data_IF_273673813137
#
_entry.id   IF_273673813137
#
_cell.length_a   1.000
_cell.length_b   1.000
_cell.length_c   1.000
_cell.angle_alpha   90.00
_cell.angle_beta   90.00
_cell.angle_gamma   90.00
#
_symmetry.space_group_name_H-M   'P 1'
#
loop_
_entity.id
_entity.type
_entity.pdbx_description
1 polymer ?
#
# COMPACT_ATOMS: atom_id res chain seq x y z
N UNK A 1 -39.53 -35.83 40.07
CA UNK A 1 -40.63 -34.92 40.75
C UNK A 1 -39.73 -33.92 41.62
N UNK A 2 -39.50 -32.45 41.07
CA UNK A 2 -39.90 -31.24 41.78
C UNK A 2 -39.34 -29.78 41.31
N UNK A 3 -40.12 -29.41 39.96
CA UNK A 3 -39.87 -28.00 40.00
C UNK A 3 -39.35 -27.05 39.69
N UNK A 4 -39.47 -26.42 38.10
CA UNK A 4 -39.20 -25.16 37.54
C UNK A 4 -39.50 -24.07 38.75
N UNK A 5 -38.33 -23.54 38.88
CA UNK A 5 -38.47 -21.83 39.24
C UNK A 5 -37.24 -21.32 38.76
N UNK A 6 -38.01 -20.70 37.93
CA UNK A 6 -37.29 -19.30 37.91
C UNK A 6 -36.41 -18.56 38.39
N UNK A 7 -35.45 -18.18 37.90
CA UNK A 7 -35.44 -16.90 36.94
C UNK A 7 -33.94 -16.41 35.78
N UNK A 8 -35.56 -16.06 34.96
CA UNK A 8 -34.45 -15.44 33.56
C UNK A 8 -33.83 -14.40 34.08
N UNK A 9 -32.24 -14.72 34.69
CA UNK A 9 -31.34 -13.46 34.29
C UNK A 9 -31.25 -13.18 32.91
N UNK A 10 -32.01 -12.56 31.98
CA UNK A 10 -31.80 -11.76 30.94
C UNK A 10 -31.01 -10.86 31.15
N UNK A 11 -29.63 -10.30 31.49
CA UNK A 11 -28.89 -9.36 31.48
C UNK A 11 -28.18 -9.30 30.27
N UNK A 12 -29.05 -9.36 29.12
CA UNK A 12 -28.37 -8.74 27.99
C UNK A 12 -27.74 -7.77 27.84
N UNK A 13 -27.42 -7.28 27.83
CA UNK A 13 -26.21 -5.97 28.32
C UNK A 13 -26.46 -5.47 26.70
N UNK A 14 -27.25 -4.59 26.90
CA UNK A 14 -26.86 -3.61 25.42
C UNK A 14 -25.51 -2.79 25.51
N UNK A 15 -24.37 -3.03 24.77
CA UNK A 15 -23.16 -2.89 24.70
C UNK A 15 -23.36 -2.20 22.89
N UNK A 16 -23.30 -1.10 22.63
CA UNK A 16 -22.89 -0.96 21.22
C UNK A 16 -21.33 -0.63 21.21
N UNK A 17 -20.68 -2.06 21.08
CA UNK A 17 -19.03 -1.84 20.77
C UNK A 17 -18.92 -1.78 19.20
N UNK A 18 -18.57 -0.36 18.61
CA UNK A 18 -18.55 -0.48 17.19
C UNK A 18 -18.37 0.52 16.56
N UNK A 19 -18.05 1.92 17.45
CA UNK A 19 -17.23 3.02 15.81
C UNK A 19 -15.98 1.99 15.43
N UNK A 20 -16.60 1.62 13.76
CA UNK A 20 -15.79 1.16 13.26
C UNK A 20 -16.09 1.91 12.10
N UNK A 21 -15.91 2.96 11.86
CA UNK A 21 -15.94 4.24 10.65
C UNK A 21 -14.30 3.86 10.38
N UNK A 22 -14.10 3.20 9.43
CA UNK A 22 -12.61 3.30 8.43
C UNK A 22 -12.95 3.22 7.31
N UNK A 23 -12.73 4.58 6.71
CA UNK A 23 -12.71 4.86 4.98
C UNK A 23 -11.37 4.52 4.43
N UNK A 24 -11.88 3.73 3.55
CA UNK A 24 -10.39 3.22 2.22
C UNK A 24 -10.48 4.72 1.89
N UNK A 25 -9.37 5.62 2.31
CA UNK A 25 -8.68 6.90 2.42
C UNK A 25 -7.54 6.02 1.55
N UNK A 26 -6.74 6.72 0.11
CA UNK A 26 -6.11 6.25 -0.93
C UNK A 26 -4.47 6.21 -0.11
N UNK A 27 -3.75 5.98 -0.40
CA UNK A 27 -2.48 5.81 -0.11
C UNK A 27 -2.01 7.64 0.06
N UNK A 28 -0.97 7.73 0.95
CA UNK A 28 -0.25 8.73 1.13
C UNK A 28 0.46 9.23 0.18
N UNK A 29 0.06 10.46 -0.85
CA UNK A 29 0.78 10.86 -1.46
C UNK A 29 1.43 11.76 -0.94
N UNK A 30 2.50 11.63 -1.03
CA UNK A 30 3.69 12.62 0.46
C UNK A 30 3.70 14.11 -0.95
N UNK A 31 3.48 14.96 -0.15
CA UNK A 31 3.82 16.20 0.13
C UNK A 31 5.34 16.31 -0.74
N UNK A 32 5.61 16.89 -1.69
CA UNK A 32 6.00 18.44 -2.12
C UNK A 32 7.45 18.07 -0.85
N UNK A 33 8.63 18.07 -1.45
CA UNK A 33 9.65 18.63 -0.71
C UNK A 33 10.42 18.76 -2.63
N UNK A 34 10.80 20.23 -2.46
CA UNK A 34 11.53 20.74 -3.47
C UNK A 34 13.29 20.62 -3.77
N UNK A 35 13.55 20.20 -4.26
CA UNK A 35 14.80 20.22 -5.04
C UNK A 35 15.27 20.74 -6.12
N UNK A 36 15.80 21.90 -6.84
CA UNK A 36 16.63 22.16 -8.24
C UNK A 36 17.25 21.15 -9.19
N UNK A 37 16.32 20.24 -9.56
CA UNK A 37 16.93 19.59 -10.71
C UNK A 37 15.81 18.70 -11.20
N UNK A 38 15.39 18.67 -12.75
CA UNK A 38 14.58 18.47 -13.76
C UNK A 38 13.43 17.76 -12.99
N UNK A 39 12.06 18.29 -13.05
CA UNK A 39 10.70 18.24 -12.44
C UNK A 39 10.35 16.76 -12.48
N UNK A 40 10.37 15.86 -11.05
CA UNK A 40 9.96 14.87 -10.80
C UNK A 40 8.56 14.32 -11.57
N UNK A 41 8.62 13.36 -12.74
CA UNK A 41 7.41 12.97 -13.27
C UNK A 41 6.81 11.46 -12.71
N UNK A 42 5.72 11.29 -13.10
CA UNK A 42 5.42 10.36 -12.46
C UNK A 42 5.01 8.84 -13.40
N UNK A 43 5.76 7.86 -13.18
CA UNK A 43 5.61 6.45 -14.41
C UNK A 43 4.92 5.43 -13.50
N UNK A 44 4.36 5.21 -14.49
CA UNK A 44 3.23 3.73 -13.91
C UNK A 44 4.17 3.00 -14.68
N UNK A 45 4.30 1.74 -14.03
CA UNK A 45 5.24 0.54 -14.39
C UNK A 45 4.04 -0.81 -14.55
N UNK A 46 3.74 -1.43 -15.27
CA UNK A 46 2.87 -2.25 -14.64
C UNK A 46 3.71 -3.83 -14.38
N UNK A 47 3.57 -4.38 -13.61
CA UNK A 47 4.78 -5.24 -12.74
C UNK A 47 3.88 -6.89 -12.62
N UNK A 48 4.09 -7.91 -13.23
CA UNK A 48 3.83 -9.09 -13.18
C UNK A 48 4.33 -9.73 -11.54
N UNK A 49 3.71 -10.73 -11.06
CA UNK A 49 4.18 -11.76 -10.26
C UNK A 49 4.10 -10.85 -8.76
N UNK A 50 3.64 -9.56 -8.35
CA UNK A 50 3.20 -8.97 -7.07
C UNK A 50 1.84 -9.76 -6.81
N UNK A 51 1.98 -10.52 -5.68
CA UNK A 51 0.66 -11.32 -5.34
C UNK A 51 0.45 -11.23 -3.90
N UNK A 52 1.03 -9.72 -3.13
CA UNK A 52 0.83 -10.20 -1.77
C UNK A 52 1.25 -8.53 -1.26
N UNK A 53 0.66 -8.29 -0.20
CA UNK A 53 1.09 -7.15 0.53
C UNK A 53 2.59 -6.62 1.09
N UNK A 54 3.31 -8.07 0.98
CA UNK A 54 4.94 -7.92 1.64
C UNK A 54 5.35 -7.50 -0.14
N UNK A 55 5.00 -8.08 -1.11
CA UNK A 55 6.02 -7.95 -2.00
C UNK A 55 5.56 -6.62 -2.84
N UNK A 56 4.78 -5.77 -2.27
CA UNK A 56 4.43 -3.97 -2.70
C UNK A 56 4.94 -3.69 -2.03
N UNK A 57 5.38 -3.92 -0.35
CA UNK A 57 6.07 -3.46 0.28
C UNK A 57 8.22 -3.43 -0.02
N UNK A 58 8.05 -4.74 -0.32
CA UNK A 58 9.19 -4.99 -0.87
C UNK A 58 9.91 -4.17 -1.79
N UNK A 59 9.05 -3.89 -3.05
CA UNK A 59 9.16 -2.89 -4.54
C UNK A 59 9.04 -1.94 -3.65
N UNK A 60 8.59 -0.71 -3.10
CA UNK A 60 8.57 -0.11 -2.44
C UNK A 60 9.84 0.60 -1.96
N UNK A 61 9.86 -0.08 -0.93
CA UNK A 61 11.42 -0.33 -0.08
C UNK A 61 12.15 -0.33 -0.93
N UNK A 62 12.70 -0.89 -1.53
CA UNK A 62 13.72 -1.28 -2.55
C UNK A 62 13.42 0.17 -3.80
N UNK A 63 12.78 0.60 -4.20
CA UNK A 63 12.66 2.32 -5.26
C UNK A 63 12.72 3.26 -4.55
N UNK A 64 12.38 3.53 -3.33
CA UNK A 64 12.65 4.38 -2.72
C UNK A 64 13.82 4.49 -1.79
N UNK A 65 14.55 3.89 -2.16
CA UNK A 65 15.84 3.90 -1.82
C UNK A 65 16.93 4.72 -2.87
N UNK A 66 16.20 4.51 -4.14
CA UNK A 66 17.00 4.89 -5.09
C UNK A 66 17.25 6.98 -5.30
N UNK A 67 18.12 7.04 -5.59
CA UNK A 67 18.28 8.63 -5.24
C UNK A 67 17.53 9.28 -6.25
N UNK A 68 16.98 10.65 -6.12
CA UNK A 68 15.59 11.25 -6.75
C UNK A 68 14.14 10.55 -7.11
N UNK A 69 14.12 9.57 -6.31
CA UNK A 69 12.39 9.41 -5.71
C UNK A 69 12.12 10.12 -4.89
N UNK A 70 10.86 10.51 -5.11
CA UNK A 70 10.07 11.24 -4.46
C UNK A 70 8.70 10.52 -3.66
N UNK A 71 8.19 9.84 -4.57
CA UNK A 71 6.73 8.91 -4.24
C UNK A 71 7.30 7.85 -4.79
N UNK A 72 6.61 6.36 -4.13
CA UNK A 72 6.92 5.42 -4.33
C UNK A 72 5.32 4.52 -3.86
N UNK A 73 4.17 3.99 -4.67
CA UNK A 73 2.98 3.08 -4.73
C UNK A 73 2.93 1.99 -5.35
N UNK A 74 3.21 0.93 -5.03
CA UNK A 74 3.09 -0.28 -5.61
C UNK A 74 1.94 -0.76 -5.18
N UNK A 75 1.17 -1.67 -5.98
CA UNK A 75 -0.47 -2.11 -6.09
C UNK A 75 -0.18 -3.62 -6.55
N UNK A 76 -1.05 -4.88 -5.76
CA UNK A 76 -0.75 -6.24 -6.18
C UNK A 76 -2.00 -5.99 -6.95
N UNK A 77 -2.98 -5.56 -6.57
CA UNK A 77 -4.43 -5.29 -6.97
C UNK A 77 -4.22 -5.27 -8.56
N UNK A 78 -3.59 -3.85 -8.72
CA UNK A 78 -3.91 -3.31 -10.25
C UNK A 78 -2.39 -3.65 -10.98
N UNK A 79 -1.84 -5.02 -10.48
CA UNK A 79 -0.63 -5.32 -10.73
C UNK A 79 0.27 -4.07 -11.43
N UNK A 80 0.67 -3.45 -11.11
CA UNK A 80 1.10 -1.96 -11.50
C UNK A 80 1.72 -1.06 -9.88
N UNK A 81 2.83 -0.46 -10.30
CA UNK A 81 3.77 0.43 -9.49
C UNK A 81 4.05 1.92 -10.13
N UNK A 82 3.62 3.02 -9.58
CA UNK A 82 3.34 3.91 -9.60
C UNK A 82 4.52 4.48 -8.64
N UNK A 83 5.72 5.47 -9.52
CA UNK A 83 6.64 5.74 -8.71
C UNK A 83 7.25 7.41 -9.42
N UNK A 84 7.08 8.57 -8.47
CA UNK A 84 7.11 10.42 -9.04
C UNK A 84 8.51 10.29 -8.86
N UNK A 85 9.44 10.27 -9.53
CA UNK A 85 10.94 10.39 -9.74
C UNK A 85 11.54 10.88 -11.38
N UNK A 86 13.03 11.59 -10.98
CA UNK A 86 13.62 12.35 -12.06
C UNK A 86 13.65 11.33 -13.34
N UNK A 87 13.28 11.84 -15.07
CA UNK A 87 13.70 10.71 -16.22
C UNK A 87 14.41 10.17 -15.68
N UNK A 88 15.87 10.67 -15.75
CA UNK A 88 16.84 9.80 -15.30
C UNK A 88 17.00 8.92 -14.76
N UNK A 89 16.15 8.90 -13.79
CA UNK A 89 15.94 7.31 -12.83
C UNK A 89 14.51 6.21 -13.54
N UNK A 90 14.05 6.07 -14.46
CA UNK A 90 13.33 5.84 -14.92
C UNK A 90 13.82 4.04 -15.17
N UNK A 91 15.39 3.75 -15.59
CA UNK A 91 16.15 3.34 -16.14
C UNK A 91 16.36 2.37 -14.86
N UNK A 92 17.08 2.88 -14.04
CA UNK A 92 17.39 2.30 -12.48
C UNK A 92 15.88 1.59 -11.89
N UNK A 93 14.46 2.46 -11.93
CA UNK A 93 14.02 1.77 -10.71
C UNK A 93 13.74 0.31 -11.87
N UNK A 94 13.34 0.27 -13.17
CA UNK A 94 13.42 -1.24 -14.17
C UNK A 94 14.23 -2.04 -13.51
N UNK A 95 15.33 -1.64 -14.05
CA UNK A 95 16.67 -2.46 -13.73
C UNK A 95 16.08 -3.01 -12.08
N UNK A 96 16.11 -2.28 -10.57
CA UNK A 96 15.74 -2.49 -9.48
C UNK A 96 14.67 -3.73 -9.27
N UNK A 97 14.09 -3.30 -9.73
CA UNK A 97 12.33 -4.49 -10.09
C UNK A 97 12.31 -5.80 -11.17
N UNK A 98 13.30 -5.38 -12.10
CA UNK A 98 13.91 -6.82 -12.58
C UNK A 98 14.57 -7.44 -11.65
N UNK A 99 15.97 -7.20 -10.75
CA UNK A 99 16.66 -7.59 -10.05
C UNK A 99 15.72 -8.32 -8.95
N UNK A 100 15.10 -8.09 -8.79
CA UNK A 100 13.84 -8.34 -7.38
C UNK A 100 13.36 -9.57 -7.98
N UNK A 101 13.54 -10.20 -9.33
CA UNK A 101 12.41 -10.88 -10.30
C UNK A 101 11.29 -10.88 -10.34
N UNK A 102 10.97 -9.35 -10.53
CA UNK A 102 9.68 -9.33 -11.25
C UNK A 102 9.33 -9.03 -12.93
N UNK A 103 8.82 -9.10 -13.56
CA UNK A 103 8.76 -8.79 -15.01
C UNK A 103 7.96 -7.45 -15.18
N UNK A 104 8.39 -6.71 -15.93
CA UNK A 104 8.09 -5.86 -16.08
C UNK A 104 7.50 -5.63 -17.83
N UNK A 105 6.33 -4.99 -18.04
CA UNK A 105 5.19 -5.18 -19.36
C UNK A 105 5.18 -3.52 -20.07
#
# INVERSE_FOLDING_TARGET
>A
MTRFATIAIVALAALPLGCERGAATPAPAPAAETVSLSAPVEFSIPVKGMHCEGCEGAICGKVEKIEGVTAVKASHTDETVVVTAPPEQRAAIEETIKKLGYKLE
#
